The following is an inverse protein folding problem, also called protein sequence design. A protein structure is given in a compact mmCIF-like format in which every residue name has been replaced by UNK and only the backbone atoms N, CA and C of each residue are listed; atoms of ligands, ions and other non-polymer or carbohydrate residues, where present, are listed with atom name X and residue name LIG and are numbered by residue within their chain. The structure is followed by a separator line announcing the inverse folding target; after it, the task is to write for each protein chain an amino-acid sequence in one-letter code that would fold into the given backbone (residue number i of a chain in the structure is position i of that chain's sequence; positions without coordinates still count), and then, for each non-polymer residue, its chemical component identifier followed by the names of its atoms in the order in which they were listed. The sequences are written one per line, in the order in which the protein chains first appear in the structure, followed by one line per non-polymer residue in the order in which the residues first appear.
data_IF_825023254896
#
_entry.id   IF_825023254896
#
_cell.length_a   1.000
_cell.length_b   1.000
_cell.length_c   1.000
_cell.angle_alpha   90.00
_cell.angle_beta   90.00
_cell.angle_gamma   90.00
#
_symmetry.space_group_name_H-M   'P 1'
#
loop_
_entity.id
_entity.type
_entity.pdbx_description
1 polymer ?
#
# COMPACT_ATOMS: atom_id res chain seq x y z
N UNK A 1 -0.47 18.05 -3.58
CA UNK A 1 -0.73 17.23 -2.89
C UNK A 1 -1.64 16.47 -1.78
N UNK A 2 -1.44 17.13 -0.45
CA UNK A 2 -2.82 16.80 0.51
C UNK A 2 -4.14 17.16 0.46
N UNK A 3 -4.45 18.16 -0.67
CA UNK A 3 -5.74 19.17 -0.65
C UNK A 3 -6.30 17.89 -2.31
N UNK A 4 -5.42 17.34 -3.12
CA UNK A 4 -5.78 16.64 -4.29
C UNK A 4 -6.02 15.30 -3.88
N UNK A 5 -5.50 14.99 -2.73
CA UNK A 5 -5.33 13.31 -2.10
C UNK A 5 -6.84 13.27 -1.66
N UNK A 6 -7.18 14.49 -0.50
CA UNK A 6 -8.12 14.38 -0.38
C UNK A 6 -9.53 14.63 -1.02
N UNK A 7 -9.12 15.38 -2.37
CA UNK A 7 -10.26 15.57 -3.41
C UNK A 7 -10.46 14.56 -4.10
N UNK A 8 -9.03 13.88 -3.94
CA UNK A 8 -9.47 12.35 -5.28
C UNK A 8 -10.50 11.79 -5.23
N UNK A 9 -11.45 11.05 -3.97
CA UNK A 9 -12.46 10.41 -3.92
C UNK A 9 -13.43 11.07 -4.02
N UNK A 10 -13.63 12.28 -3.99
CA UNK A 10 -15.08 12.68 -4.55
C UNK A 10 -14.77 13.47 -6.28
N UNK A 11 -13.92 13.48 -6.88
CA UNK A 11 -14.13 13.84 -8.28
C UNK A 11 -14.55 13.07 -9.40
N UNK A 12 -14.82 11.72 -9.07
CA UNK A 12 -15.70 11.07 -9.56
C UNK A 12 -17.36 10.88 -9.50
N UNK A 13 -17.88 10.79 -10.75
CA UNK A 13 -18.92 11.26 -10.73
C UNK A 13 -19.92 10.27 -9.71
N UNK A 14 -19.22 9.25 -9.87
CA UNK A 14 -20.06 7.51 -9.37
C UNK A 14 -19.40 7.49 -7.91
N UNK A 15 -18.73 8.86 -7.16
CA UNK A 15 -18.04 8.72 -6.24
C UNK A 15 -18.70 8.23 -4.69
N UNK A 16 -19.89 8.67 -4.99
CA UNK A 16 -21.07 7.92 -3.86
C UNK A 16 -21.11 6.40 -3.91
N UNK A 17 -21.12 5.92 -4.82
CA UNK A 17 -21.54 4.43 -5.57
C UNK A 17 -19.99 3.70 -5.09
N UNK A 18 -18.88 4.22 -5.44
CA UNK A 18 -17.47 3.36 -5.26
C UNK A 18 -17.37 3.54 -3.43
N UNK A 19 -17.90 5.00 -3.03
CA UNK A 19 -17.31 4.98 -1.07
C UNK A 19 -18.50 3.79 -0.43
N UNK A 20 -19.54 3.91 -1.03
CA UNK A 20 -20.73 2.72 -0.35
C UNK A 20 -20.22 1.09 -0.83
N UNK A 21 -19.46 0.89 -2.16
CA UNK A 21 -19.16 -0.28 -2.63
C UNK A 21 -17.62 -0.69 -1.73
N UNK A 22 -17.39 0.17 -1.39
CA UNK A 22 -15.78 0.06 -0.66
C UNK A 22 -16.11 -0.23 1.07
N UNK A 23 -17.36 0.22 1.47
CA UNK A 23 -17.56 0.29 2.93
C UNK A 23 -18.25 -0.95 3.20
N UNK A 24 -19.07 -1.56 1.98
CA UNK A 24 -19.61 -2.97 1.87
C UNK A 24 -18.76 -3.91 2.01
N UNK A 25 -17.82 -3.68 0.91
CA UNK A 25 -16.58 -4.78 1.31
C UNK A 25 -15.58 -4.59 1.99
N UNK A 26 -15.85 -4.24 2.90
CA UNK A 26 -14.20 -3.90 3.82
C UNK A 26 -15.24 -5.02 5.28
N UNK A 27 -16.33 -5.23 5.59
CA UNK A 27 -16.58 -6.21 6.53
C UNK A 27 -17.07 -7.32 5.53
N UNK A 28 -17.12 -7.52 4.19
CA UNK A 28 -16.82 -9.01 3.54
C UNK A 28 -16.23 -9.20 3.17
N UNK A 29 -14.88 -8.72 3.69
CA UNK A 29 -13.23 -9.37 3.52
C UNK A 29 -12.75 -10.24 4.38
N UNK A 30 -13.86 -10.66 5.46
CA UNK A 30 -13.41 -11.38 6.25
C UNK A 30 -14.07 -13.05 5.52
N UNK A 31 -14.78 -13.46 4.18
CA UNK A 31 -14.63 -14.10 3.59
C UNK A 31 -14.06 -14.55 2.45
N UNK A 32 -12.46 -13.73 2.35
CA UNK A 32 -11.38 -13.96 1.66
C UNK A 32 -11.66 -13.14 0.83
N UNK A 33 -12.23 -13.81 -0.46
CA UNK A 33 -13.03 -13.11 -1.99
C UNK A 33 -13.20 -11.80 -1.98
N UNK A 34 -13.92 -11.16 -1.25
CA UNK A 34 -13.88 -9.69 -1.70
C UNK A 34 -12.52 -8.95 -0.67
N UNK A 35 -11.89 -9.63 0.06
CA UNK A 35 -10.54 -8.88 0.39
C UNK A 35 -9.93 -8.49 -0.69
N UNK A 36 -9.72 -9.70 -1.96
CA UNK A 36 -9.18 -9.74 -3.15
C UNK A 36 -9.00 -8.39 -3.70
N UNK A 37 -10.97 -8.58 -4.37
CA UNK A 37 -11.12 -7.56 -5.18
C UNK A 37 -10.61 -5.67 -4.50
N UNK A 38 -11.20 -5.94 -3.08
CA UNK A 38 -10.90 -4.56 -2.44
C UNK A 38 -9.43 -4.31 -2.67
N UNK A 39 -7.96 -4.96 -2.43
CA UNK A 39 -6.43 -5.08 -2.94
C UNK A 39 -6.41 -4.57 -4.35
N UNK A 40 -7.37 -5.11 -4.70
CA UNK A 40 -6.98 -4.57 -6.63
C UNK A 40 -7.84 -3.70 -7.00
N UNK A 41 -8.64 -3.04 -5.97
CA UNK A 41 -9.10 -1.59 -6.35
C UNK A 41 -8.17 -0.58 -6.08
N UNK A 42 -7.22 -0.68 -4.57
CA UNK A 42 -6.36 -0.09 -4.80
C UNK A 42 -5.23 -0.57 -5.39
N UNK A 43 -4.94 -1.35 -6.04
CA UNK A 43 -3.91 -1.18 -7.06
C UNK A 43 -4.09 -0.06 -8.87
N UNK A 44 -5.85 -0.44 -9.06
CA UNK A 44 -6.24 1.07 -9.81
C UNK A 44 -6.17 2.21 -9.50
N UNK A 45 -6.49 2.70 -7.99
CA UNK A 45 -6.04 4.26 -7.11
C UNK A 45 -4.35 4.18 -7.63
N UNK A 46 -3.63 3.43 -6.95
CA UNK A 46 -2.26 3.55 -7.04
C UNK A 46 -2.06 3.81 -9.05
N UNK A 47 -2.42 2.93 -9.88
CA UNK A 47 -2.26 3.19 -10.70
C UNK A 47 -2.75 4.93 -11.62
N UNK A 48 -4.10 5.20 -11.01
CA UNK A 48 -4.90 6.03 -11.47
C UNK A 48 -4.04 7.35 -10.97
N UNK A 49 -3.40 7.61 -9.45
CA UNK A 49 -2.84 8.53 -9.19
C UNK A 49 -1.38 8.36 -9.82
N UNK A 50 -0.67 7.64 -10.12
CA UNK A 50 0.72 7.70 -10.95
C UNK A 50 0.63 8.09 -12.33
N UNK A 51 -0.58 8.07 -13.22
CA UNK A 51 -0.59 8.59 -14.19
C UNK A 51 -1.38 10.33 -14.09
N UNK A 52 -1.15 10.87 -12.90
CA UNK A 52 -2.09 12.09 -12.51
C UNK A 52 -3.10 11.85 -12.70
N UNK A 53 -3.77 11.04 -12.41
CA UNK A 53 -5.39 10.98 -12.67
C UNK A 53 -6.04 12.02 -11.91
N UNK A 54 -7.29 12.82 -12.22
CA UNK A 54 -7.72 13.30 -11.15
C UNK A 54 -8.93 12.66 -10.61
N UNK A 55 -9.24 11.55 -11.48
CA UNK A 55 -10.98 11.15 -11.15
C UNK A 55 -10.90 9.55 -10.79
N UNK A 56 -11.38 9.23 -9.90
CA UNK A 56 -11.30 8.29 -8.57
C UNK A 56 -11.60 6.96 -9.47
N UNK A 57 -11.32 5.51 -9.92
CA UNK A 57 -11.82 4.89 -10.47
C UNK A 57 -12.82 4.15 -10.03
N UNK A 58 -13.75 3.62 -10.53
CA UNK A 58 -14.89 2.63 -10.49
C UNK A 58 -14.68 1.34 -10.35
N UNK A 59 -15.15 0.52 -9.58
CA UNK A 59 -15.72 -0.88 -9.42
C UNK A 59 -16.28 -1.57 -10.61
N UNK A 60 -15.38 -1.22 -11.95
CA UNK A 60 -15.98 -2.13 -12.65
C UNK A 60 -14.93 -3.15 -12.82
N UNK A 61 -15.25 -4.16 -13.91
CA UNK A 61 -14.16 -5.61 -14.34
C UNK A 61 -13.53 -5.99 -13.17
N UNK A 62 -14.51 -6.72 -12.18
CA UNK A 62 -14.05 -7.16 -10.98
C UNK A 62 -13.15 -8.35 -11.16
N UNK A 63 -13.70 -9.27 -12.18
CA UNK A 63 -12.42 -10.45 -12.72
C UNK A 63 -11.04 -9.39 -12.73
N UNK A 64 -10.70 -8.61 -13.41
CA UNK A 64 -9.39 -7.86 -13.11
C UNK A 64 -8.64 -7.93 -11.64
N UNK A 65 -9.99 -6.99 -11.08
CA UNK A 65 -10.03 -6.69 -9.74
C UNK A 65 -9.57 -7.70 -8.68
N UNK A 66 -9.94 -8.50 -8.78
CA UNK A 66 -9.39 -9.80 -8.13
C UNK A 66 -8.33 -10.02 -8.43
N UNK A 67 -7.76 -10.41 -9.74
CA UNK A 67 -6.32 -11.26 -10.37
C UNK A 67 -5.57 -10.33 -10.00
N UNK A 68 -5.75 -8.52 -9.95
CA UNK A 68 -4.59 -7.67 -9.46
C UNK A 68 -4.95 -7.69 -8.15
N UNK A 69 -5.73 -8.24 -6.87
CA UNK A 69 -5.70 -8.19 -5.91
C UNK A 69 -5.22 -9.24 -5.13
N UNK A 70 -5.21 -10.50 -6.14
CA UNK A 70 -4.23 -11.80 -5.54
C UNK A 70 -2.85 -11.20 -6.13
N UNK A 71 -1.89 -10.78 -6.97
CA UNK A 71 -1.16 -10.32 -7.45
C UNK A 71 -0.64 -9.50 -6.32
N UNK A 72 -0.97 -8.55 -5.90
CA UNK A 72 -0.53 -7.76 -4.76
C UNK A 72 -0.65 -8.47 -3.59
N UNK A 73 -1.67 -9.30 -2.96
CA UNK A 73 -1.93 -9.82 -1.62
C UNK A 73 -0.11 -10.76 -2.04
N UNK A 74 0.38 -12.00 -3.10
CA UNK A 74 1.12 -12.12 -3.69
C UNK A 74 2.81 -11.26 -2.97
N UNK A 75 2.66 -10.39 -4.04
CA UNK A 75 4.21 -9.69 -3.63
C UNK A 75 3.90 -9.37 -2.00
N UNK A 76 3.25 -8.86 -0.99
CA UNK A 76 2.59 -8.32 -0.01
C UNK A 76 3.17 -9.79 1.04
N UNK A 77 2.56 -10.95 0.75
CA UNK A 77 2.90 -11.65 1.23
C UNK A 77 4.41 -12.34 1.08
N UNK A 78 5.27 -12.58 -0.05
CA UNK A 78 6.28 -12.74 -0.46
C UNK A 78 7.30 -11.82 0.49
N UNK A 79 7.21 -10.30 0.69
CA UNK A 79 7.51 -9.14 1.09
C UNK A 79 7.86 -9.86 2.67
N UNK A 80 6.72 -10.29 3.40
CA UNK A 80 6.36 -10.43 4.52
C UNK A 80 7.28 -11.77 5.12
N UNK A 81 8.07 -12.74 3.98
CA UNK A 81 8.26 -13.87 4.31
C UNK A 81 9.97 -13.59 5.03
N UNK A 82 10.58 -12.07 4.82
CA UNK A 82 11.38 -11.59 5.13
C UNK A 82 11.41 -11.29 6.79
N UNK A 83 9.89 -11.54 7.61
CA UNK A 83 10.30 -11.26 8.74
C UNK A 83 9.55 -12.43 9.52
N UNK A 84 8.71 -13.08 8.92
CA UNK A 84 7.97 -14.03 9.45
C UNK A 84 9.23 -15.33 9.45
N UNK A 85 9.82 -15.62 8.27
CA UNK A 85 10.92 -16.75 8.21
C UNK A 85 11.88 -17.13 9.67
N UNK A 86 12.43 -15.56 10.09
CA UNK A 86 12.81 -15.54 11.07
C UNK A 86 12.16 -16.33 12.48
N UNK A 87 10.91 -15.57 12.50
CA UNK A 87 10.62 -15.96 13.46
C UNK A 87 9.51 -17.23 13.63
N UNK A 88 8.95 -17.78 12.53
CA UNK A 88 9.07 -19.33 12.53
C UNK A 88 9.90 -20.17 12.84
N UNK A 89 10.89 -19.87 12.35
CA UNK A 89 12.19 -20.57 12.42
C UNK A 89 12.47 -20.70 13.97
N UNK A 90 12.67 -19.24 15.00
CA UNK A 90 12.61 -19.64 16.21
C UNK A 90 11.73 -20.32 16.87
N UNK A 91 10.49 -19.77 16.62
CA UNK A 91 9.30 -21.00 17.20
C UNK A 91 9.53 -22.29 16.91
N UNK A 92 9.62 -22.78 15.97
CA UNK A 92 9.87 -24.11 15.70
C UNK A 92 11.23 -24.72 16.37
N UNK A 93 12.36 -23.94 17.01
CA UNK A 93 13.35 -23.94 17.63
C UNK A 93 13.39 -24.07 19.32
N UNK A 94 12.34 -23.08 19.72
CA UNK A 94 11.46 -23.38 21.36
C UNK A 94 10.62 -24.98 21.30
N UNK A 95 9.97 -25.30 20.45
CA UNK A 95 9.07 -25.98 20.04
C UNK A 95 9.55 -27.45 19.95
N UNK A 96 10.74 -27.47 19.04
CA UNK A 96 11.41 -28.67 19.02
C UNK A 96 12.60 -29.00 20.31
N UNK A 97 12.49 -28.09 21.26
CA UNK A 97 13.40 -28.08 22.48
C UNK A 97 14.72 -27.82 22.05
N UNK A 98 15.36 -27.55 20.96
CA UNK A 98 16.81 -27.53 20.72
C UNK A 98 17.04 -26.11 21.38
N UNK A 99 16.62 -25.26 21.33
CA UNK A 99 16.50 -24.11 22.25
C UNK A 99 16.13 -24.27 23.68
N UNK A 100 17.19 -24.28 24.81
CA UNK A 100 16.45 -23.95 26.22
C UNK A 100 16.15 -22.90 26.67
N UNK A 101 15.00 -22.53 26.07
CA UNK A 101 14.18 -21.29 26.93
C UNK A 101 13.80 -21.71 28.31
N UNK A 102 14.42 -21.23 29.36
CA UNK A 102 14.93 -21.31 31.33
C UNK A 102 13.21 -20.50 31.19
N UNK A 103 12.81 -20.70 32.34
CA UNK A 103 11.26 -20.07 32.61
C UNK A 103 10.64 -18.76 32.43
N UNK A 104 12.13 -18.12 31.39
CA UNK A 104 11.69 -16.48 31.27
C UNK A 104 12.33 -16.22 29.48
N UNK A 105 12.22 -15.13 28.90
CA UNK A 105 12.58 -14.70 27.62
C UNK A 105 13.87 -14.80 27.50
N UNK A 106 14.49 -15.29 26.68
CA UNK A 106 16.05 -15.53 26.68
C UNK A 106 16.49 -14.15 26.41
N UNK A 107 17.92 -13.82 26.25
CA UNK A 107 18.65 -13.06 25.92
C UNK A 107 18.37 -13.06 23.69
N UNK A 108 17.84 -14.33 23.67
CA UNK A 108 17.63 -14.37 21.51
C UNK A 108 16.24 -13.90 21.58
N UNK A 109 15.49 -14.23 23.03
CA UNK A 109 14.33 -13.38 22.60
C UNK A 109 13.91 -12.26 22.01
N UNK A 110 14.71 -11.53 22.83
CA UNK A 110 14.79 -9.88 23.04
C UNK A 110 15.78 -9.75 21.37
N UNK A 111 16.41 -10.40 21.44
CA UNK A 111 17.25 -9.93 19.96
C UNK A 111 16.35 -10.13 18.91
N UNK A 112 15.42 -11.08 19.02
CA UNK A 112 14.70 -11.79 17.60
C UNK A 112 13.73 -10.46 17.81
N UNK A 113 13.22 -10.47 18.81
CA UNK A 113 12.00 -8.76 18.63
C UNK A 113 12.49 -7.88 17.91
N UNK A 114 13.87 -7.37 18.33
CA UNK A 114 14.95 -6.01 18.19
C UNK A 114 14.83 -6.10 16.38
N UNK A 115 15.24 -7.12 15.97
CA UNK A 115 15.54 -7.39 14.17
C UNK A 115 14.26 -7.31 13.96
N UNK A 116 13.02 -8.08 14.75
CA UNK A 116 11.88 -8.04 13.90
C UNK A 116 11.03 -6.47 13.70
N UNK A 117 11.30 -6.78 14.64
CA UNK A 117 11.22 -4.55 14.95
C UNK A 117 11.35 -3.73 13.99
N UNK A 118 12.87 -3.94 13.73
CA UNK A 118 13.78 -3.04 12.94
C UNK A 118 13.03 -3.55 11.45
N UNK A 119 13.33 -5.01 10.94
CA UNK A 119 12.40 -5.28 9.69
C UNK A 119 11.05 -4.91 9.37
N UNK A 120 9.94 -4.71 10.40
CA UNK A 120 9.04 -4.51 10.10
C UNK A 120 8.96 -2.87 9.67
N UNK A 121 10.25 -1.99 10.76
CA UNK A 121 9.92 -0.66 9.59
C UNK A 121 10.63 -0.57 8.95
N UNK A 122 11.28 -1.45 8.19
CA UNK A 122 11.56 -1.28 6.89
C UNK A 122 10.85 -1.64 5.87
N UNK A 123 9.99 -2.95 6.13
CA UNK A 123 8.75 -3.08 5.78
C UNK A 123 7.85 -2.05 5.38
N UNK A 124 7.82 -1.57 6.19
CA UNK A 124 6.58 -0.22 6.59
C UNK A 124 7.23 0.88 5.67
N UNK A 125 8.31 1.30 5.49
CA UNK A 125 8.39 2.20 4.57
C UNK A 125 9.18 1.82 3.31
N UNK A 126 9.01 0.44 3.03
CA UNK A 126 9.66 0.09 1.61
C UNK A 126 7.84 -0.78 0.62
N UNK A 127 7.62 -1.66 1.84
CA UNK A 127 6.57 -2.14 0.77
C UNK A 127 5.62 -1.33 0.43
N UNK A 128 4.64 0.23 0.73
CA UNK A 128 4.17 1.08 -0.14
C UNK A 128 5.16 1.62 -1.14
N UNK A 129 6.19 1.49 -1.31
CA UNK A 129 6.66 1.82 -2.57
C UNK A 129 6.75 0.22 -3.94
N UNK A 130 7.06 -0.69 -3.02
CA UNK A 130 6.75 -1.34 -4.25
C UNK A 130 5.54 -1.72 -4.75
N UNK A 131 4.32 -1.46 -3.88
CA UNK A 131 2.79 -1.82 -4.26
C UNK A 131 2.92 -0.90 -5.59
N UNK A 132 3.41 0.61 -5.08
CA UNK A 132 3.26 1.77 -6.33
C UNK A 132 4.18 1.55 -7.55
N UNK A 133 5.16 1.01 -7.39
CA UNK A 133 5.94 0.31 -8.37
C UNK A 133 5.30 -0.52 -9.51
N UNK A 134 4.79 -1.74 -8.50
CA UNK A 134 4.01 -2.57 -9.12
C UNK A 134 2.78 -1.96 -10.09
N UNK A 135 2.11 -1.27 -9.65
CA UNK A 135 1.16 -0.65 -10.21
C UNK A 135 1.14 0.44 -11.00
N UNK A 136 2.36 1.02 -11.31
CA UNK A 136 3.16 2.06 -12.33
C UNK A 136 3.44 0.67 -13.19
N UNK A 137 3.96 -0.38 -13.11
CA UNK A 137 4.24 -1.43 -14.03
C UNK A 137 2.98 -2.00 -14.55
N UNK A 138 2.04 -1.78 -14.70
CA UNK A 138 0.89 -2.59 -14.89
C UNK A 138 0.47 -4.25 -14.14
N UNK A 139 0.70 -3.98 -13.09
CA UNK A 139 0.26 -5.16 -12.11
C UNK A 139 1.45 -6.18 -12.11
N UNK A 140 3.10 -5.91 -12.65
CA UNK A 140 3.97 -6.95 -12.70
C UNK A 140 4.43 -6.71 -11.71
N UNK A 141 5.02 -8.78 -11.20
CA UNK A 141 5.52 -9.38 -9.95
C UNK A 141 7.05 -9.15 -10.12
N UNK A 142 7.85 -8.54 -11.65
CA UNK A 142 8.71 -8.22 -11.15
C UNK A 142 9.33 -6.82 -11.18
N UNK A 143 8.58 -5.90 -11.12
CA UNK A 143 8.34 -4.69 -10.79
C UNK A 143 8.33 -4.21 -9.56
N UNK A 144 7.43 -5.30 -8.76
CA UNK A 144 7.27 -4.97 -7.39
C UNK A 144 8.54 -5.41 -6.34
N UNK A 145 9.82 -6.45 -7.24
CA UNK A 145 10.96 -6.66 -6.78
C UNK A 145 12.02 -5.86 -7.10
N UNK A 146 11.90 -4.97 -8.41
CA UNK A 146 12.84 -3.99 -8.76
C UNK A 146 13.37 -2.94 -7.21
N UNK A 147 14.49 -3.56 -6.44
CA UNK A 147 14.95 -2.93 -5.48
C UNK A 147 15.63 -1.75 -6.00
N UNK A 148 16.29 -1.95 -7.04
CA UNK A 148 17.30 -0.77 -7.36
C UNK A 148 16.13 0.53 -7.82
N UNK A 149 14.74 0.78 -8.61
CA UNK A 149 13.36 1.54 -8.83
C UNK A 149 13.03 1.79 -7.67
N UNK A 150 12.97 0.78 -6.67
CA UNK A 150 11.71 1.06 -5.27
C UNK A 150 13.44 1.92 -4.54
N UNK A 151 14.27 1.21 -4.42
CA UNK A 151 15.22 2.41 -3.81
C UNK A 151 15.12 3.71 -4.07
N UNK A 152 16.08 3.46 -5.16
CA UNK A 152 16.06 4.95 -6.14
C UNK A 152 14.40 6.13 -5.92
N UNK A 153 12.94 5.50 -5.91
CA UNK A 153 12.14 6.00 -5.57
C UNK A 153 11.66 6.34 -4.32
N UNK A 154 12.09 5.67 -3.20
CA UNK A 154 11.45 5.64 -2.05
C UNK A 154 12.60 6.30 -1.07
N UNK A 155 13.91 6.90 -1.71
CA UNK A 155 14.79 7.63 -1.02
C UNK A 155 14.62 9.25 -1.58
N UNK A 156 13.63 9.28 -2.29
CA UNK A 156 13.31 10.35 -2.51
C UNK A 156 12.72 11.86 -1.63
N UNK A 157 12.48 12.61 -1.49
CA UNK A 157 12.52 13.62 -0.55
C UNK A 157 10.57 14.00 -0.77
N UNK A 158 9.54 14.00 -2.12
CA UNK A 158 8.58 13.45 -2.57
C UNK A 158 7.96 12.51 -2.06
N UNK A 159 8.72 11.57 -2.26
CA UNK A 159 8.00 9.91 -1.32
C UNK A 159 7.96 9.97 0.14
N UNK A 160 9.37 10.51 0.80
CA UNK A 160 9.05 10.55 2.37
C UNK A 160 8.56 11.78 2.97
N UNK A 161 8.08 12.78 1.64
CA UNK A 161 7.06 13.57 2.44
C UNK A 161 5.44 12.84 2.27
N UNK A 162 5.12 11.93 1.42
CA UNK A 162 4.01 11.23 1.29
C UNK A 162 3.67 10.26 2.18
N UNK A 163 4.81 9.78 2.58
CA UNK A 163 4.63 8.39 3.21
C UNK A 163 4.43 9.15 5.00
N UNK A 164 4.81 10.46 5.46
CA UNK A 164 4.86 11.11 6.78
C UNK A 164 3.44 11.56 6.24
N UNK A 165 2.63 12.31 5.33
CA UNK A 165 1.51 12.80 5.29
C UNK A 165 0.10 11.23 5.12
N UNK A 166 1.01 10.33 4.59
CA UNK A 166 -0.29 8.56 4.96
C UNK A 166 -0.18 8.55 5.92
N UNK A 167 0.87 8.16 7.01
CA UNK A 167 0.57 7.94 8.63
C UNK A 167 0.15 9.08 9.25
N UNK A 168 0.34 10.51 9.03
CA UNK A 168 -0.93 11.56 9.77
C UNK A 168 -2.06 11.37 9.35
N UNK A 169 -2.98 11.19 8.08
CA UNK A 169 -3.48 11.13 8.09
C UNK A 169 -4.50 9.68 8.55
N UNK A 170 -3.35 8.75 8.54
CA UNK A 170 -3.82 7.16 8.31
C UNK A 170 -4.22 7.38 10.38
N UNK A 171 -3.45 7.52 10.86
CA UNK A 171 -3.23 8.20 12.32
C UNK A 171 -4.39 9.03 12.87
N UNK A 172 -4.30 10.09 12.62
CA UNK A 172 -5.60 10.68 12.81
C UNK A 172 -7.11 10.53 12.47
N UNK A 173 -7.62 10.32 10.95
CA UNK A 173 -8.64 9.88 10.27
C UNK A 173 -9.19 8.54 10.47
N UNK A 174 -7.88 8.08 10.09
CA UNK A 174 -7.93 6.35 10.15
C UNK A 174 -8.32 6.30 12.22
N UNK A 175 -7.77 6.37 12.92
CA UNK A 175 -8.36 6.73 14.30
C UNK A 175 -9.59 6.82 14.90
N UNK A 176 -10.46 7.89 13.74
CA UNK A 176 -11.53 8.56 14.13
C UNK A 176 -12.17 7.63 13.09
N UNK A 177 -11.48 7.02 11.76
CA UNK A 177 -12.83 5.99 11.17
C UNK A 177 -13.02 4.74 12.03
N UNK A 178 -12.06 4.50 12.67
CA UNK A 178 -11.69 3.35 13.46
C UNK A 178 -12.94 3.17 14.49
N UNK A 179 -13.17 4.25 15.41
CA UNK A 179 -13.75 4.60 16.74
C UNK A 179 -15.26 4.68 16.07
N UNK A 180 -15.38 5.40 15.01
CA UNK A 180 -17.19 5.54 14.07
C UNK A 180 -17.57 3.84 13.42
N UNK A 181 -16.33 3.06 12.91
CA UNK A 181 -16.86 1.82 12.39
C UNK A 181 -17.14 0.96 13.49
N UNK A 182 -17.12 1.11 14.72
CA UNK A 182 -17.70 0.38 16.07
C UNK A 182 -19.53 0.59 15.44
N UNK A 183 -20.00 1.42 15.54
CA UNK A 183 -20.94 2.05 15.39
C UNK A 183 -21.60 1.64 14.04
N UNK A 184 -20.88 0.48 13.04
CA UNK A 184 -20.94 0.42 11.45
C UNK A 184 -21.04 1.77 10.68
N UNK A 185 -20.92 3.30 11.34
CA UNK A 185 -21.21 4.16 10.52
C UNK A 185 -19.44 5.13 10.24
N UNK A 186 -18.90 4.25 10.76
CA UNK A 186 -17.06 4.54 10.06
C UNK A 186 -16.43 3.47 8.91
N UNK A 187 -17.40 2.83 8.57
CA UNK A 187 -17.19 2.37 7.31
C UNK A 187 -16.48 2.62 5.60
N UNK A 188 -17.37 3.72 5.86
CA UNK A 188 -17.09 4.39 4.19
C UNK A 188 -16.20 5.47 4.50
N UNK A 189 -15.82 5.88 6.06
CA UNK A 189 -14.57 6.67 6.28
C UNK A 189 -13.40 5.81 6.90
N UNK A 190 -13.46 4.46 6.54
CA UNK A 190 -12.61 3.48 6.64
C UNK A 190 -11.97 3.68 5.54
N UNK A 191 -12.43 3.47 4.71
CA UNK A 191 -12.19 3.40 3.27
C UNK A 191 -11.80 3.66 1.92
N UNK A 192 -12.27 5.74 2.87
CA UNK A 192 -12.16 6.66 2.21
C UNK A 192 -10.28 7.07 2.64
N UNK A 193 -10.26 6.45 3.78
CA UNK A 193 -8.64 6.41 4.28
C UNK A 193 -8.04 5.96 3.44
N UNK A 194 -8.29 4.85 3.28
CA UNK A 194 -7.08 3.52 2.54
C UNK A 194 -7.18 4.29 1.41
N UNK A 195 -7.76 4.52 0.41
CA UNK A 195 -8.04 5.54 -0.93
C UNK A 195 -7.33 6.71 -0.75
N UNK A 196 -7.04 7.74 -0.21
CA UNK A 196 -6.61 8.82 0.06
C UNK A 196 -4.96 8.23 0.61
N UNK A 197 -4.61 7.74 1.09
CA UNK A 197 -3.28 6.74 1.90
C UNK A 197 -2.34 6.13 0.69
N UNK A 198 -3.60 4.62 -0.35
CA UNK A 198 -2.52 4.62 -1.55
C UNK A 198 -2.28 5.61 -2.55
N UNK A 199 -3.05 6.58 -2.43
CA UNK A 199 -3.40 7.92 -3.76
C UNK A 199 -1.87 8.34 -3.14
N UNK A 200 -1.66 8.80 -1.65
CA UNK A 200 -0.31 9.36 -1.64
C UNK A 200 1.15 9.09 -1.69
N UNK A 201 0.86 7.26 -1.41
CA UNK A 201 2.25 6.55 -1.70
C UNK A 201 2.81 6.63 -3.01
N UNK A 202 1.37 6.34 -4.08
CA UNK A 202 2.14 6.20 -4.98
C UNK A 202 2.43 7.23 -6.48
N UNK A 203 1.58 8.30 -5.42
CA UNK A 203 1.93 10.11 -6.49
C UNK A 203 3.30 9.93 -6.04
N UNK A 204 3.70 10.26 -4.22
CA UNK A 204 4.76 10.41 -4.18
C UNK A 204 5.58 9.81 -4.37
N UNK A 205 5.60 8.40 -4.87
CA UNK A 205 6.55 7.83 -5.39
C UNK A 205 6.87 7.77 -7.18
N UNK A 206 5.81 7.94 -8.02
CA UNK A 206 5.99 8.59 -9.06
C UNK A 206 6.39 9.91 -9.26
N UNK A 207 6.31 10.92 -8.24
CA UNK A 207 7.16 12.03 -8.36
C UNK A 207 8.48 11.82 -8.30
N UNK A 208 9.04 11.07 -6.85
CA UNK A 208 10.32 10.43 -6.97
C UNK A 208 10.95 9.86 -8.04
N UNK A 209 10.36 9.29 -8.83
CA UNK A 209 10.84 8.82 -10.11
C UNK A 209 11.20 9.43 -11.23
N UNK A 210 10.15 11.32 -11.10
CA UNK A 210 10.21 11.80 -12.19
C UNK A 210 9.37 11.53 -13.41
N UNK A 211 8.44 9.93 -12.72
CA UNK A 211 7.07 9.56 -14.04
C UNK A 211 5.97 9.96 -13.75
N UNK A 212 5.21 10.99 -12.36
CA UNK A 212 3.88 11.72 -11.99
C UNK A 212 3.95 12.33 -13.64
N UNK A 213 2.55 11.81 -14.33
CA UNK A 213 1.92 12.05 -15.03
C UNK A 213 2.38 12.07 -16.41
N UNK A 214 2.98 11.01 -16.76
CA UNK A 214 3.58 10.84 -17.58
C UNK A 214 4.84 12.41 -18.66
N UNK A 215 5.97 12.57 -18.07
CA UNK A 215 6.89 13.12 -18.80
C UNK A 215 7.34 12.57 -20.31
N UNK A 216 6.40 12.05 -20.80
CA UNK A 216 7.67 12.33 -22.05
C UNK A 216 6.43 13.81 -22.85
N UNK A 217 6.91 14.74 -22.33
CA UNK A 217 6.98 16.21 -23.21
C UNK A 217 7.69 15.98 -24.00
N UNK A 218 7.40 15.91 -25.23
CA UNK A 218 8.29 15.53 -26.14
C UNK A 218 9.60 16.52 -26.17
N UNK A 219 10.63 16.43 -26.43
CA UNK A 219 12.07 17.33 -27.64
C UNK A 219 11.68 17.33 -28.15
N UNK A 220 10.58 18.27 -28.79
CA UNK A 220 10.81 19.19 -30.05
C UNK A 220 11.54 20.13 -29.81
N UNK A 221 12.97 19.78 -30.47
CA UNK A 221 14.11 20.73 -30.78
C UNK A 221 12.96 22.00 -31.31
N UNK A 222 12.59 22.91 -31.16
CA UNK A 222 12.36 24.44 -31.43
C UNK A 222 13.48 24.87 -32.51
N UNK A 223 13.29 24.96 -33.36
CA UNK A 223 13.80 25.70 -34.75
C UNK A 223 15.23 25.60 -35.28
N UNK A 224 15.65 24.89 -35.71
CA UNK A 224 16.64 25.50 -37.26
C UNK A 224 16.20 25.24 -38.15
N UNK A 225 15.31 25.93 -38.70
CA UNK A 225 15.35 26.46 -40.38
C UNK A 225 16.23 27.50 -40.41
#
# INVERSE_FOLDING_TARGET
MLADALGFPRTSDDWVQTLLIGAVLIPLSLLILPAFVLQGYMVRVMEAATAGERRAPSFTDWGSLFVDGLKLFVVGFVASLVVNVPVWAFQFAVLSGSLNAGTGPSALFWALILVVFALSIVLAYFLPAAYANFALEGASFGAAFDVSTIWSGATTGSYAKAWVLALLIGLILGGIAALLSLVLIGLPLLFYVQVVTYYLFARGFAEGLGRYGGETAGTTPAGAA
#
